data_IF_360810695881
#
_entry.id   IF_360810695881
#
_cell.length_a   1.000
_cell.length_b   1.000
_cell.length_c   1.000
_cell.angle_alpha   90.00
_cell.angle_beta   90.00
_cell.angle_gamma   90.00
#
_symmetry.space_group_name_H-M   'P 1'
#
loop_
_entity.id
_entity.type
_entity.pdbx_description
1 polymer ?
#
# COMPACT_ATOMS: atom_id res chain seq x y z
N UNK A 1 9.46 -28.59 24.54
CA UNK A 1 9.32 -27.50 24.88
C UNK A 1 9.19 -26.33 24.40
N UNK A 2 8.62 -25.15 23.90
CA UNK A 2 9.20 -23.90 23.52
C UNK A 2 9.61 -23.26 24.37
N UNK A 3 10.95 -22.91 24.09
CA UNK A 3 11.70 -21.78 24.63
C UNK A 3 11.45 -20.13 24.50
N UNK A 4 11.12 -19.80 22.82
CA UNK A 4 11.26 -18.60 22.58
C UNK A 4 10.13 -18.11 21.77
N UNK A 5 9.28 -17.04 22.25
CA UNK A 5 8.63 -16.43 21.37
C UNK A 5 8.53 -15.05 20.81
N UNK A 6 8.61 -15.28 19.52
CA UNK A 6 8.42 -14.59 18.68
C UNK A 6 7.45 -13.87 18.23
N UNK A 7 7.51 -12.17 18.44
CA UNK A 7 6.37 -11.40 18.00
C UNK A 7 6.71 -10.04 17.63
N UNK A 8 6.13 -9.33 16.71
CA UNK A 8 6.02 -8.03 16.49
C UNK A 8 6.04 -6.95 17.56
N UNK A 9 7.09 -6.39 16.88
CA UNK A 9 6.83 -4.97 18.38
C UNK A 9 7.23 -3.43 17.26
N UNK A 10 6.71 -2.62 18.00
CA UNK A 10 6.67 -0.73 16.89
C UNK A 10 8.10 -1.01 16.96
N UNK A 11 8.85 -1.16 16.01
CA UNK A 11 10.04 -0.85 15.57
C UNK A 11 10.30 1.04 15.16
N UNK A 12 9.22 2.00 15.14
CA UNK A 12 9.41 2.84 14.19
C UNK A 12 10.18 4.05 14.65
N UNK A 13 11.64 4.21 14.16
CA UNK A 13 12.52 5.04 14.95
C UNK A 13 12.49 6.46 15.02
N UNK A 14 11.78 7.02 14.32
CA UNK A 14 11.14 8.23 14.07
C UNK A 14 10.16 8.80 14.93
N UNK A 15 9.13 7.95 15.18
CA UNK A 15 8.09 8.27 16.20
C UNK A 15 7.87 7.81 17.50
N UNK A 16 8.18 8.87 18.73
CA UNK A 16 7.99 8.44 19.68
C UNK A 16 5.76 7.67 19.88
N UNK A 17 5.49 6.93 19.69
CA UNK A 17 4.48 6.25 19.97
C UNK A 17 4.26 7.00 21.28
N UNK A 18 3.31 7.82 21.95
CA UNK A 18 2.47 8.43 22.55
C UNK A 18 1.42 7.25 23.02
N UNK A 19 0.56 6.84 21.89
CA UNK A 19 -0.56 6.14 22.29
C UNK A 19 -0.32 4.47 22.20
N UNK A 20 -0.70 4.08 23.12
CA UNK A 20 -0.50 2.52 23.02
C UNK A 20 -1.55 1.90 22.41
N UNK A 21 -0.04 0.86 21.46
CA UNK A 21 -0.55 0.51 20.00
C UNK A 21 -1.61 -0.95 20.46
N UNK A 22 -2.30 -1.95 19.53
CA UNK A 22 -2.52 -3.11 19.72
C UNK A 22 -1.41 -4.15 19.97
N UNK A 23 -0.37 -4.08 19.09
CA UNK A 23 0.93 -4.82 19.28
C UNK A 23 1.27 -4.47 20.63
N UNK A 24 1.50 -3.49 21.45
CA UNK A 24 2.20 -3.41 22.58
C UNK A 24 0.99 -3.87 23.97
N UNK A 25 -0.43 -3.86 23.76
CA UNK A 25 -0.99 -4.65 24.66
C UNK A 25 -1.00 -6.16 24.24
N UNK A 26 -1.10 -6.44 23.36
CA UNK A 26 -0.57 -8.06 23.24
C UNK A 26 0.46 -8.38 23.83
N UNK A 27 1.90 -7.91 23.42
CA UNK A 27 2.84 -7.96 23.77
C UNK A 27 3.16 -8.12 25.71
N UNK A 28 2.04 -7.32 26.58
CA UNK A 28 2.36 -7.22 27.49
C UNK A 28 1.64 -8.52 27.83
N UNK A 29 0.28 -8.68 27.18
CA UNK A 29 -0.58 -9.77 27.68
C UNK A 29 0.15 -11.04 27.50
N UNK A 30 1.11 -11.56 26.30
CA UNK A 30 1.68 -12.04 26.06
C UNK A 30 3.17 -12.56 27.47
N UNK A 31 3.60 -11.70 27.60
CA UNK A 31 4.83 -11.64 28.75
C UNK A 31 3.85 -11.57 30.45
N UNK A 32 3.06 -11.52 30.19
CA UNK A 32 2.09 -11.63 31.41
C UNK A 32 2.03 -13.17 31.39
N UNK A 33 1.39 -13.50 30.61
CA UNK A 33 0.73 -15.30 30.28
C UNK A 33 2.06 -16.47 30.33
N UNK A 34 2.78 -15.76 30.04
CA UNK A 34 4.23 -16.68 29.75
C UNK A 34 5.61 -16.22 30.30
N UNK A 35 5.54 -16.01 31.51
CA UNK A 35 6.76 -14.92 32.31
C UNK A 35 8.08 -15.70 32.15
N UNK A 36 7.96 -17.38 31.80
CA UNK A 36 9.10 -18.21 31.91
C UNK A 36 9.25 -18.13 30.14
N UNK A 37 9.51 -17.27 29.28
CA UNK A 37 9.59 -17.54 27.76
C UNK A 37 10.49 -16.31 27.71
N UNK A 38 11.28 -16.64 26.94
CA UNK A 38 12.02 -15.21 26.12
C UNK A 38 11.16 -14.85 25.12
N UNK A 39 11.26 -13.29 24.70
CA UNK A 39 10.18 -12.88 23.84
C UNK A 39 11.36 -11.88 23.25
N UNK A 40 10.77 -12.54 22.03
CA UNK A 40 12.02 -11.91 20.42
C UNK A 40 11.65 -11.23 19.78
N UNK A 41 11.66 -10.64 18.96
CA UNK A 41 11.64 -9.64 18.18
C UNK A 41 11.87 -10.71 16.48
N UNK A 42 10.10 -10.61 16.35
CA UNK A 42 9.85 -11.49 14.94
C UNK A 42 10.52 -10.46 14.01
N UNK A 43 10.42 -9.30 13.56
CA UNK A 43 11.01 -8.09 12.77
C UNK A 43 12.34 -8.91 11.95
N UNK A 44 13.32 -9.13 12.86
CA UNK A 44 14.76 -9.58 11.72
C UNK A 44 14.46 -10.52 10.73
N UNK A 45 13.31 -11.92 11.17
CA UNK A 45 13.19 -13.05 10.51
C UNK A 45 12.05 -12.40 9.59
N UNK A 46 11.25 -12.17 9.79
CA UNK A 46 10.69 -11.50 8.68
C UNK A 46 10.74 -10.64 7.53
N UNK A 47 12.04 -9.62 7.52
CA UNK A 47 12.55 -8.97 6.60
C UNK A 47 13.40 -9.87 6.04
N UNK A 48 14.60 -10.54 6.67
CA UNK A 48 14.82 -11.95 5.54
C UNK A 48 14.29 -12.56 4.99
N UNK A 49 13.06 -13.09 5.44
CA UNK A 49 12.26 -14.08 4.39
C UNK A 49 11.78 -13.68 3.14
N UNK A 50 11.24 -11.79 3.68
CA UNK A 50 11.11 -11.09 2.65
C UNK A 50 11.71 -9.78 1.76
N UNK A 51 13.17 -9.99 2.33
CA UNK A 51 14.80 -9.63 1.28
C UNK A 51 14.54 -9.78 0.39
N UNK A 52 14.37 -11.77 -0.08
CA UNK A 52 14.72 -12.25 -0.97
C UNK A 52 13.63 -13.11 -1.76
N UNK A 53 13.31 -12.27 -2.69
CA UNK A 53 11.57 -12.96 -3.63
C UNK A 53 12.06 -14.38 -4.16
N UNK A 54 11.26 -15.35 -4.09
CA UNK A 54 10.60 -16.56 -4.76
C UNK A 54 10.36 -16.20 -6.08
N UNK A 55 10.71 -17.33 -6.97
CA UNK A 55 10.20 -17.10 -8.39
C UNK A 55 9.07 -16.82 -8.85
N UNK A 56 8.20 -17.31 -7.82
CA UNK A 56 6.77 -17.68 -7.79
C UNK A 56 5.88 -15.74 -7.26
N UNK A 57 6.81 -15.29 -6.47
CA UNK A 57 6.74 -13.84 -6.02
C UNK A 57 7.07 -13.55 -7.29
N UNK A 58 8.75 -13.34 -7.54
CA UNK A 58 8.83 -12.33 -8.91
C UNK A 58 7.75 -12.36 -10.66
N UNK A 59 7.06 -13.44 -10.14
CA UNK A 59 6.30 -13.58 -11.42
C UNK A 59 4.92 -12.92 -11.07
N UNK A 60 4.61 -13.27 -9.98
CA UNK A 60 3.32 -12.05 -9.58
C UNK A 60 3.40 -11.23 -9.39
N UNK A 61 4.77 -10.35 -9.13
CA UNK A 61 4.98 -8.79 -9.41
C UNK A 61 4.98 -8.37 -10.43
N UNK A 62 5.74 -9.16 -11.23
CA UNK A 62 5.90 -8.55 -12.59
C UNK A 62 4.44 -9.03 -13.47
N UNK A 63 3.45 -9.67 -13.21
CA UNK A 63 1.99 -9.84 -13.31
C UNK A 63 1.31 -8.09 -12.96
N UNK A 64 1.77 -8.04 -11.81
CA UNK A 64 1.02 -6.46 -11.23
C UNK A 64 1.57 -5.62 -11.77
N UNK A 65 2.62 -5.40 -12.23
CA UNK A 65 3.68 -4.21 -13.34
C UNK A 65 2.95 -4.20 -14.80
N UNK A 66 2.50 -5.42 -15.18
CA UNK A 66 2.39 -5.43 -16.25
C UNK A 66 0.65 -4.88 -16.09
N UNK A 67 -0.27 -5.37 -15.63
CA UNK A 67 -1.72 -4.77 -14.97
C UNK A 67 -1.56 -3.58 -14.83
N UNK A 68 -0.67 -3.06 -14.52
CA UNK A 68 -0.69 -1.21 -13.67
C UNK A 68 -0.33 -0.86 -15.35
N UNK A 69 0.89 -1.31 -15.76
CA UNK A 69 1.10 -0.60 -17.32
C UNK A 69 0.28 -0.55 -18.36
N UNK A 70 -0.77 -1.41 -18.33
CA UNK A 70 -2.25 -1.50 -19.34
C UNK A 70 -2.90 -0.05 -18.85
N UNK A 71 -3.05 -0.29 -17.44
CA UNK A 71 -4.10 0.43 -16.53
C UNK A 71 -3.28 1.83 -17.46
N UNK A 72 -1.97 2.38 -17.33
CA UNK A 72 -1.63 3.42 -17.50
C UNK A 72 -1.72 4.28 -18.92
N UNK A 73 -1.34 3.34 -19.84
CA UNK A 73 -1.65 3.60 -20.99
C UNK A 73 -3.25 3.46 -21.57
N UNK A 74 -3.62 3.32 -21.32
CA UNK A 74 -5.19 3.66 -21.34
C UNK A 74 -5.54 4.56 -21.09
N UNK A 75 -5.44 5.10 -19.63
CA UNK A 75 -5.39 6.88 -19.12
C UNK A 75 -4.77 7.93 -19.92
N UNK A 76 -3.83 6.95 -20.87
CA UNK A 76 -3.06 8.10 -21.25
C UNK A 76 -3.74 8.38 -22.74
N UNK A 77 -4.55 8.21 -22.93
CA UNK A 77 -5.33 7.83 -24.12
C UNK A 77 -6.40 8.10 -23.91
N UNK A 78 -7.14 8.42 -23.03
CA UNK A 78 -8.34 8.71 -21.88
C UNK A 78 -8.29 10.15 -21.79
N UNK A 79 -7.29 10.56 -21.06
CA UNK A 79 -6.52 12.31 -19.92
C UNK A 79 -7.23 12.88 -21.32
N UNK A 80 -8.19 13.89 -20.99
CA UNK A 80 -8.08 15.39 -22.02
C UNK A 80 -8.77 16.80 -21.20
N UNK A 81 -8.63 17.54 -21.03
CA UNK A 81 -9.56 18.76 -20.66
C UNK A 81 -10.57 18.07 -20.55
N UNK A 82 -11.64 18.51 -19.80
CA UNK A 82 -12.89 18.56 -19.10
C UNK A 82 -13.09 17.38 -18.69
N UNK A 83 -12.38 16.27 -18.01
CA UNK A 83 -12.22 14.92 -17.62
C UNK A 83 -12.29 14.65 -16.09
N UNK A 84 -13.24 14.13 -15.53
CA UNK A 84 -13.17 14.00 -14.07
C UNK A 84 -11.47 13.22 -13.30
N UNK A 85 -11.58 13.66 -12.35
CA UNK A 85 -10.72 12.59 -11.74
C UNK A 85 -10.98 11.23 -11.64
N UNK A 86 -11.97 11.31 -10.71
CA UNK A 86 -12.99 9.69 -10.81
C UNK A 86 -13.13 9.39 -12.14
N UNK A 87 -13.33 10.09 -13.10
CA UNK A 87 -13.40 9.17 -14.45
C UNK A 87 -12.23 8.55 -15.20
N UNK A 88 -10.95 8.90 -14.60
CA UNK A 88 -9.88 8.42 -14.45
C UNK A 88 -9.13 7.03 -13.48
N UNK A 89 -10.09 7.63 -12.22
CA UNK A 89 -9.70 6.16 -11.50
C UNK A 89 -11.02 4.87 -12.03
N UNK A 90 -11.90 5.17 -12.45
CA UNK A 90 -12.92 4.17 -13.61
C UNK A 90 -12.18 2.99 -14.51
N UNK A 91 -11.44 4.19 -15.58
CA UNK A 91 -10.54 3.88 -16.36
C UNK A 91 -9.48 2.71 -16.07
N UNK A 92 -8.86 3.23 -14.63
CA UNK A 92 -7.73 2.00 -14.45
C UNK A 92 -8.48 0.74 -13.78
N UNK A 93 -9.56 1.27 -12.58
CA UNK A 93 -10.58 0.22 -12.29
C UNK A 93 -11.23 -0.66 -13.37
N UNK A 94 -11.23 -0.49 -14.35
CA UNK A 94 -11.99 -1.15 -15.16
C UNK A 94 -10.38 -2.26 -16.24
N UNK A 95 -9.13 -1.49 -16.23
CA UNK A 95 -8.21 -2.69 -16.73
C UNK A 95 -7.64 -3.71 -15.53
N UNK A 96 -7.93 -3.01 -14.59
CA UNK A 96 -7.72 -3.97 -13.88
C UNK A 96 -8.51 -5.53 -13.05
N UNK A 97 -10.02 -4.96 -13.50
CA UNK A 97 -10.73 -5.63 -13.35
C UNK A 97 -10.70 -6.84 -14.71
N UNK A 98 -10.42 -5.79 -15.79
CA UNK A 98 -10.39 -6.97 -16.93
C UNK A 98 -8.92 -7.97 -17.14
N UNK A 99 -8.11 -7.72 -16.44
CA UNK A 99 -7.02 -8.31 -15.97
C UNK A 99 -6.98 -9.13 -14.86
N UNK A 100 -8.05 -10.03 -14.47
CA UNK A 100 -8.51 -10.43 -13.39
C UNK A 100 -7.66 -9.87 -12.07
N UNK A 101 -7.39 -8.04 -11.70
CA UNK A 101 -7.20 -7.93 -10.64
C UNK A 101 -8.64 -7.59 -9.67
N UNK A 102 -8.78 -7.49 -9.04
CA UNK A 102 -10.32 -7.50 -8.23
C UNK A 102 -10.06 -5.91 -7.75
N UNK A 103 -9.05 -5.42 -7.29
CA UNK A 103 -8.70 -4.24 -6.15
C UNK A 103 -7.63 -3.16 -6.63
N UNK A 104 -7.57 -2.69 -6.31
CA UNK A 104 -6.16 -1.79 -5.87
C UNK A 104 -5.52 -2.05 -4.77
N UNK A 105 -4.18 -1.92 -4.80
CA UNK A 105 -3.30 -2.21 -3.43
C UNK A 105 -3.51 -1.24 -2.17
N UNK A 106 -4.14 -0.29 -2.48
CA UNK A 106 -5.29 1.30 -1.55
C UNK A 106 -5.70 1.69 -2.26
N UNK A 107 -6.53 2.55 -1.45
CA UNK A 107 -7.69 3.90 -2.40
C UNK A 107 -6.65 4.51 -3.49
N UNK A 108 -6.72 4.57 -4.82
CA UNK A 108 -6.09 5.13 -6.11
C UNK A 108 -6.01 6.72 -5.72
N UNK A 109 -5.16 7.73 -5.60
CA UNK A 109 -4.88 8.92 -5.72
C UNK A 109 -4.75 9.62 -7.16
N UNK A 110 -5.80 10.40 -7.43
CA UNK A 110 -5.47 10.83 -8.97
C UNK A 110 -6.32 12.39 -8.64
N UNK A 111 -4.91 12.87 -8.80
CA UNK A 111 -5.22 14.37 -8.59
C UNK A 111 -4.64 15.21 -9.29
N UNK A 112 -5.33 16.50 -9.82
CA UNK A 112 -5.24 17.34 -11.23
C UNK A 112 -4.81 18.81 -11.02
N UNK A 113 -3.94 19.21 -11.06
CA UNK A 113 -3.30 21.03 -10.93
C UNK A 113 -2.95 21.01 -9.55
N UNK A 114 -3.61 21.53 -8.81
CA UNK A 114 -3.43 22.04 -7.56
C UNK A 114 -3.31 21.17 -6.42
N UNK A 115 -4.60 20.06 -6.58
CA UNK A 115 -4.48 18.56 -6.02
C UNK A 115 -3.62 18.05 -5.93
N UNK A 116 -2.51 17.87 -6.71
CA UNK A 116 -1.49 17.04 -6.80
C UNK A 116 -0.43 17.81 -5.97
N UNK A 117 -0.43 18.51 -5.17
CA UNK A 117 0.23 18.98 -4.01
C UNK A 117 -0.35 18.80 -2.73
N UNK A 118 -1.77 17.86 -2.62
CA UNK A 118 -2.27 17.75 -1.36
C UNK A 118 -1.86 16.11 -1.36
N UNK A 119 -1.10 16.38 -0.02
CA UNK A 119 -0.78 14.57 0.35
C UNK A 119 -1.98 13.88 0.61
N UNK A 120 -1.82 12.72 0.35
CA UNK A 120 -3.58 11.70 0.38
C UNK A 120 -4.57 11.90 -0.03
N UNK A 121 -4.32 12.92 -1.32
CA UNK A 121 -6.21 13.02 -1.77
C UNK A 121 -6.57 12.33 -2.15
N UNK A 122 -7.27 11.94 -1.48
CA UNK A 122 -8.47 10.21 -2.03
C UNK A 122 -10.10 10.78 -2.64
N UNK A 123 -10.30 12.35 -2.85
CA UNK A 123 -11.19 12.80 -2.69
C UNK A 123 -11.93 12.63 -4.72
N UNK A 124 -10.50 12.32 -5.13
CA UNK A 124 -10.81 12.61 -6.72
C UNK A 124 -12.37 12.60 -7.69
N UNK A 125 -12.35 14.12 -7.11
CA UNK A 125 -13.42 14.86 -7.54
C UNK A 125 -13.23 16.33 -8.67
N UNK A 126 -12.38 16.27 -9.11
CA UNK A 126 -11.82 18.05 -9.54
C UNK A 126 -11.96 17.14 -11.14
N UNK A 127 -11.82 18.29 -11.55
CA UNK A 127 -11.78 18.37 -13.10
C UNK A 127 -10.42 18.80 -13.90
N UNK A 128 -10.18 18.24 -14.41
CA UNK A 128 -9.30 18.23 -15.59
C UNK A 128 -9.05 19.54 -16.39
N UNK A 129 -8.04 20.24 -16.58
CA UNK A 129 -7.69 21.44 -17.04
C UNK A 129 -6.77 21.19 -18.01
N UNK A 130 -6.69 22.40 -19.11
CA UNK A 130 -5.51 22.25 -19.87
C UNK A 130 -4.27 22.79 -19.08
N UNK A 131 -3.05 22.16 -19.39
CA UNK A 131 -1.86 22.13 -18.59
C UNK A 131 -1.70 21.86 -17.04
N UNK A 132 -2.86 21.37 -16.39
CA UNK A 132 -2.74 20.42 -15.54
C UNK A 132 -1.09 19.37 -15.33
N UNK A 133 -1.08 19.24 -14.45
CA UNK A 133 -0.12 18.09 -13.95
C UNK A 133 -1.31 16.87 -13.36
N UNK A 134 -1.04 16.08 -13.34
CA UNK A 134 -1.82 14.60 -13.20
C UNK A 134 -0.74 13.97 -12.42
N UNK A 135 -1.20 13.92 -11.20
CA UNK A 135 -0.36 12.54 -10.29
C UNK A 135 -1.50 11.32 -9.70
N UNK A 136 -0.81 10.33 -10.38
CA UNK A 136 -1.42 9.35 -10.10
C UNK A 136 -0.34 8.30 -8.87
N UNK A 137 -1.50 7.90 -8.08
CA UNK A 137 -0.87 6.77 -6.97
C UNK A 137 -1.78 5.55 -6.35
#
# INVERSE_FOLDING_TARGET
MVKNLYINTNEHYRAKVVTETREARFNQWIQNKFPNKNIERSNPILQQIRAVKSSIEIDLIKKACDITEKGFRRILNFIKPGVWEYEIEAEFAHEFLKNRSRKFAYQPIIASGKNSNILHYIQNNNQCKEGDVILLD
#
